data_IF_232062186555
#
_entry.id   IF_232062186555
#
_cell.length_a   1.000
_cell.length_b   1.000
_cell.length_c   1.000
_cell.angle_alpha   90.00
_cell.angle_beta   90.00
_cell.angle_gamma   90.00
#
_symmetry.space_group_name_H-M   'P 1'
#
loop_
_entity.id
_entity.type
_entity.pdbx_description
1 polymer ?
#
# COMPACT_ATOMS: atom_id res chain seq x y z
N UNK A 1 11.33 -10.08 -3.77
CA UNK A 1 10.67 -9.89 -5.28
C UNK A 1 12.05 -10.15 -6.25
N UNK A 2 11.55 -10.74 -7.33
CA UNK A 2 13.15 -10.59 -8.27
C UNK A 2 13.29 -9.68 -9.36
N UNK A 3 13.13 -8.25 -8.61
CA UNK A 3 13.69 -7.07 -9.56
C UNK A 3 14.67 -6.70 -8.36
N UNK A 4 16.34 -7.14 -9.52
CA UNK A 4 17.27 -6.83 -8.86
C UNK A 4 17.76 -5.15 -9.47
N UNK A 5 18.91 -4.41 -8.64
CA UNK A 5 19.73 -3.79 -9.49
C UNK A 5 20.82 -4.22 -10.49
N UNK A 6 20.54 -3.71 -11.74
CA UNK A 6 21.47 -4.06 -12.59
C UNK A 6 23.04 -3.55 -13.06
N UNK A 7 24.06 -4.12 -12.05
CA UNK A 7 25.15 -3.24 -11.87
C UNK A 7 25.66 -2.60 -13.45
N UNK A 8 25.74 -3.51 -14.47
CA UNK A 8 25.76 -3.25 -16.16
C UNK A 8 24.61 -1.93 -16.30
N UNK A 9 23.71 -1.80 -16.19
CA UNK A 9 22.56 -0.54 -16.17
C UNK A 9 22.93 0.64 -15.42
N UNK A 10 23.70 0.30 -14.36
CA UNK A 10 24.26 1.81 -13.44
C UNK A 10 25.41 1.99 -14.28
N UNK A 11 26.13 1.31 -14.90
CA UNK A 11 27.86 1.56 -15.25
C UNK A 11 27.48 2.26 -16.64
N UNK A 12 26.74 1.50 -17.05
CA UNK A 12 26.27 2.35 -19.08
C UNK A 12 25.65 3.59 -18.67
N UNK A 13 25.24 3.86 -17.47
CA UNK A 13 24.60 5.65 -17.83
C UNK A 13 23.51 5.72 -18.50
N UNK A 14 23.22 4.42 -19.22
CA UNK A 14 21.76 4.32 -20.80
C UNK A 14 20.46 4.10 -19.82
N UNK A 15 19.78 4.59 -20.70
CA UNK A 15 18.34 4.77 -20.69
C UNK A 15 17.76 2.95 -20.75
N UNK A 16 17.35 2.33 -19.61
CA UNK A 16 16.91 1.03 -19.82
C UNK A 16 15.09 0.82 -19.67
N UNK A 17 14.57 -0.03 -19.81
CA UNK A 17 13.59 -0.57 -20.01
C UNK A 17 12.89 -0.43 -17.83
N UNK A 18 13.71 -0.56 -17.54
CA UNK A 18 13.92 -0.79 -15.88
C UNK A 18 14.49 -0.03 -15.08
N UNK A 19 14.69 0.96 -15.92
CA UNK A 19 15.55 1.81 -15.43
C UNK A 19 17.21 1.74 -14.77
N UNK A 20 18.10 0.88 -13.67
CA UNK A 20 18.27 0.66 -13.22
C UNK A 20 18.50 -0.53 -12.19
N UNK A 21 17.45 -1.48 -12.65
CA UNK A 21 16.96 -2.65 -12.40
C UNK A 21 16.84 -3.70 -13.71
N UNK A 22 16.96 -4.98 -13.29
CA UNK A 22 16.65 -6.34 -14.06
C UNK A 22 15.62 -7.09 -13.32
N UNK A 23 14.59 -6.92 -14.03
CA UNK A 23 13.33 -8.54 -13.69
C UNK A 23 13.68 -10.06 -14.35
N UNK A 24 14.24 -10.22 -13.11
CA UNK A 24 14.69 -12.00 -12.98
C UNK A 24 13.67 -12.91 -12.25
N UNK A 25 12.56 -13.55 -13.14
CA UNK A 25 11.56 -14.24 -12.33
C UNK A 25 12.29 -15.89 -12.38
N UNK A 26 13.03 -15.75 -13.06
CA UNK A 26 13.76 -17.48 -13.53
C UNK A 26 14.54 -17.81 -11.89
N UNK A 27 14.90 -15.86 -11.38
CA UNK A 27 15.47 -16.90 -9.88
C UNK A 27 14.50 -17.05 -8.89
N UNK A 28 13.23 -16.67 -9.18
CA UNK A 28 12.25 -16.93 -8.15
C UNK A 28 12.36 -15.84 -7.14
N UNK A 29 11.21 -16.03 -6.06
CA UNK A 29 10.97 -15.04 -5.05
C UNK A 29 10.70 -15.19 -3.72
N UNK A 30 11.38 -14.52 -2.99
CA UNK A 30 11.65 -15.26 -1.52
C UNK A 30 11.02 -13.94 -0.15
N UNK A 31 10.40 -15.02 0.65
CA UNK A 31 10.37 -14.39 2.08
C UNK A 31 11.18 -14.40 3.05
N UNK A 32 12.32 -13.53 3.70
CA UNK A 32 12.68 -14.07 4.67
C UNK A 32 12.42 -13.53 6.14
N UNK A 33 12.34 -14.07 7.53
CA UNK A 33 11.76 -14.22 8.81
C UNK A 33 13.01 -14.14 9.03
N UNK A 34 13.29 -12.47 10.11
CA UNK A 34 14.48 -12.68 11.01
C UNK A 34 13.75 -11.76 12.33
N UNK A 35 14.59 -12.78 13.21
CA UNK A 35 13.97 -12.72 14.53
C UNK A 35 14.85 -11.13 14.92
N UNK A 36 14.15 -10.44 15.41
CA UNK A 36 14.48 -9.02 15.80
C UNK A 36 15.50 -9.27 16.85
N UNK A 37 14.95 -9.84 17.91
CA UNK A 37 16.28 -9.77 19.23
C UNK A 37 17.37 -10.48 18.89
N UNK A 38 18.01 -11.44 18.16
CA UNK A 38 18.97 -12.05 17.58
C UNK A 38 19.33 -11.62 16.27
N UNK A 39 18.80 -11.77 15.90
CA UNK A 39 19.58 -11.37 14.52
C UNK A 39 19.44 -12.14 13.25
N UNK A 40 18.92 -13.78 13.75
CA UNK A 40 18.96 -14.96 13.06
C UNK A 40 17.76 -14.87 12.18
N UNK A 41 18.02 -15.09 11.03
CA UNK A 41 16.94 -15.74 9.89
C UNK A 41 16.38 -16.88 10.26
N UNK A 42 14.93 -16.90 10.92
CA UNK A 42 14.34 -18.30 10.97
C UNK A 42 13.29 -18.69 10.41
N UNK A 43 13.25 -18.39 9.44
CA UNK A 43 12.30 -18.82 7.89
C UNK A 43 13.17 -18.34 7.08
N UNK A 44 12.87 -19.08 5.68
CA UNK A 44 13.71 -18.30 4.45
C UNK A 44 12.47 -19.43 3.39
N UNK A 45 11.69 -19.14 2.75
CA UNK A 45 10.72 -19.38 2.15
C UNK A 45 10.51 -19.15 0.70
N UNK A 46 10.44 -19.57 -0.02
CA UNK A 46 9.94 -19.34 -1.75
C UNK A 46 8.36 -18.95 -1.97
N UNK A 47 8.21 -18.10 -2.65
CA UNK A 47 6.45 -17.32 -2.52
C UNK A 47 6.30 -16.88 -3.79
N UNK A 48 5.15 -17.11 -4.54
CA UNK A 48 4.64 -16.47 -5.75
C UNK A 48 5.68 -15.35 -6.25
N UNK A 49 5.84 -14.85 -7.49
CA UNK A 49 6.54 -14.03 -8.00
C UNK A 49 5.18 -12.68 -7.31
N UNK A 50 6.14 -11.33 -7.18
CA UNK A 50 5.78 -10.57 -6.83
C UNK A 50 6.02 -9.13 -6.63
N UNK A 51 5.92 -7.72 -7.19
CA UNK A 51 6.43 -6.75 -7.21
C UNK A 51 5.33 -5.65 -6.09
N UNK A 52 6.16 -5.28 -5.26
CA UNK A 52 5.72 -4.17 -4.00
C UNK A 52 6.42 -3.44 -3.34
N UNK A 53 6.14 -1.89 -3.47
CA UNK A 53 6.88 -1.06 -2.63
C UNK A 53 6.55 -0.73 -1.11
N UNK A 54 4.85 -1.07 -0.96
CA UNK A 54 4.72 -0.59 0.29
C UNK A 54 4.33 -1.85 0.83
N UNK A 55 4.60 -2.27 2.26
CA UNK A 55 3.98 -3.35 3.20
C UNK A 55 3.40 -2.80 3.98
N UNK A 56 1.79 -3.11 3.90
CA UNK A 56 1.23 -2.32 5.16
C UNK A 56 0.89 -3.25 6.62
N UNK A 57 1.04 -4.31 6.74
CA UNK A 57 1.72 -3.98 8.28
C UNK A 57 1.78 -6.18 7.82
N UNK A 58 2.61 -6.51 9.55
CA UNK A 58 3.23 -7.86 9.33
C UNK A 58 2.64 -8.46 11.13
N UNK A 59 2.09 -9.56 11.36
CA UNK A 59 1.89 -9.91 12.54
C UNK A 59 2.11 -11.66 12.55
N UNK A 60 1.86 -11.76 14.01
CA UNK A 60 2.53 -13.79 13.97
C UNK A 60 1.04 -14.17 14.14
N UNK A 61 0.12 -15.16 13.48
CA UNK A 61 -0.20 -15.99 13.60
C UNK A 61 0.07 -17.37 14.86
N UNK A 62 -0.94 -17.94 15.62
CA UNK A 62 -0.44 -18.27 16.85
C UNK A 62 -1.54 -19.55 16.96
N UNK A 63 -1.17 -20.86 17.64
CA UNK A 63 -2.08 -21.97 17.47
C UNK A 63 -2.93 -21.50 19.29
N UNK A 64 -3.76 -22.27 19.43
CA UNK A 64 -4.26 -22.26 20.93
C UNK A 64 -3.13 -22.04 21.70
N UNK A 65 -1.89 -22.64 21.82
CA UNK A 65 -1.14 -22.71 22.87
C UNK A 65 -0.69 -21.55 23.19
N UNK A 66 -0.19 -20.72 22.33
CA UNK A 66 0.00 -19.51 21.95
C UNK A 66 1.61 -19.76 20.78
N UNK A 67 1.72 -20.80 20.40
CA UNK A 67 2.84 -20.92 20.10
C UNK A 67 2.99 -20.30 18.48
N UNK A 68 3.63 -19.57 17.98
CA UNK A 68 3.90 -18.85 16.54
C UNK A 68 3.80 -19.96 15.38
N UNK A 69 2.67 -20.72 14.54
CA UNK A 69 2.55 -21.48 13.19
C UNK A 69 2.85 -20.32 12.12
N UNK A 70 2.60 -19.07 11.96
CA UNK A 70 2.67 -18.83 10.56
C UNK A 70 3.05 -16.46 10.62
N UNK A 71 3.75 -16.45 9.70
CA UNK A 71 3.88 -15.38 9.94
C UNK A 71 2.75 -14.55 8.44
N UNK A 72 2.27 -13.99 8.85
CA UNK A 72 1.48 -12.76 8.11
C UNK A 72 1.60 -11.79 7.90
N UNK A 73 2.09 -11.37 6.27
CA UNK A 73 2.45 -9.90 5.80
C UNK A 73 1.87 -9.35 4.57
N UNK A 74 1.00 -8.47 5.12
CA UNK A 74 -0.02 -7.66 4.15
C UNK A 74 0.70 -6.67 3.36
N UNK A 75 0.79 -6.35 1.70
CA UNK A 75 1.02 -5.13 1.00
C UNK A 75 0.60 -4.84 -0.21
N UNK A 76 0.64 -3.66 -0.79
CA UNK A 76 0.03 -3.05 -2.16
C UNK A 76 1.13 -3.94 -3.04
N UNK A 77 0.52 -4.87 -3.29
CA UNK A 77 1.22 -5.68 -4.40
C UNK A 77 0.44 -5.90 -5.99
N UNK A 78 1.42 -5.80 -6.76
CA UNK A 78 1.40 -5.10 -8.25
C UNK A 78 1.30 -6.75 -9.16
N UNK A 79 0.89 -7.64 -9.10
CA UNK A 79 0.60 -8.94 -9.75
C UNK A 79 1.86 -9.26 -10.33
N UNK A 80 3.33 -9.19 -9.43
CA UNK A 80 4.09 -9.15 -10.67
C UNK A 80 4.73 -8.44 -11.78
N UNK A 81 3.68 -7.78 -11.60
CA UNK A 81 4.01 -6.72 -12.93
C UNK A 81 4.96 -5.48 -12.40
N UNK A 82 6.11 -5.18 -13.71
CA UNK A 82 7.11 -4.11 -13.59
C UNK A 82 6.41 -3.00 -14.82
N UNK A 83 5.44 -2.91 -14.93
CA UNK A 83 4.71 -1.93 -15.74
C UNK A 83 4.67 -0.78 -14.92
N UNK A 84 4.27 -0.78 -13.99
CA UNK A 84 4.08 0.12 -12.58
C UNK A 84 4.95 1.20 -13.08
N UNK A 85 6.19 0.84 -12.68
CA UNK A 85 7.69 1.59 -12.86
C UNK A 85 7.52 2.81 -13.89
N UNK A 86 7.31 2.42 -15.36
CA UNK A 86 7.17 3.19 -16.18
C UNK A 86 6.16 4.22 -16.47
N UNK A 87 4.90 3.41 -15.87
CA UNK A 87 3.69 4.07 -15.67
C UNK A 87 3.88 5.23 -14.71
N UNK A 88 4.60 5.27 -13.43
CA UNK A 88 5.07 6.48 -12.81
C UNK A 88 5.89 7.13 -13.52
N UNK A 89 6.61 7.21 -14.70
CA UNK A 89 7.56 7.90 -14.98
C UNK A 89 6.69 9.47 -15.20
N UNK A 90 7.40 10.58 -14.94
CA UNK A 90 6.51 12.10 -15.41
C UNK A 90 5.71 12.30 -16.72
N UNK A 91 6.90 11.85 -17.83
CA UNK A 91 6.14 11.88 -19.00
C UNK A 91 4.81 11.05 -19.01
N UNK A 92 4.80 10.05 -19.26
CA UNK A 92 3.43 9.06 -18.78
C UNK A 92 2.68 9.65 -17.87
N UNK A 93 2.77 10.25 -16.61
CA UNK A 93 1.46 10.36 -15.64
C UNK A 93 1.14 11.81 -16.20
N UNK A 94 1.92 12.54 -16.64
CA UNK A 94 1.53 13.80 -18.00
C UNK A 94 0.75 13.25 -19.27
N UNK A 95 0.82 12.36 -19.93
CA UNK A 95 0.06 12.15 -21.33
C UNK A 95 -0.96 10.94 -21.38
N UNK A 96 -1.45 10.79 -19.92
CA UNK A 96 -2.24 9.84 -20.01
C UNK A 96 -3.70 10.11 -18.95
N UNK A 97 -3.82 11.24 -18.93
CA UNK A 97 -4.27 11.86 -17.86
C UNK A 97 -6.11 11.52 -18.35
N UNK A 98 -7.18 11.15 -17.91
CA UNK A 98 -8.07 10.77 -18.27
C UNK A 98 -8.05 9.14 -19.44
N UNK A 99 -7.28 8.61 -19.18
CA UNK A 99 -7.40 6.91 -19.71
C UNK A 99 -6.70 5.83 -18.73
N UNK A 100 -7.26 4.96 -19.03
CA UNK A 100 -7.16 3.39 -17.96
C UNK A 100 -6.02 2.76 -18.50
N UNK A 101 -4.90 3.25 -17.47
CA UNK A 101 -3.66 3.26 -18.12
C UNK A 101 -2.60 2.58 -16.58
N UNK A 102 -3.61 2.67 -15.82
CA UNK A 102 -2.93 2.54 -14.53
C UNK A 102 -3.10 0.75 -14.54
N UNK A 103 -1.48 0.14 -14.61
CA UNK A 103 -1.51 -1.69 -13.77
C UNK A 103 -2.46 -2.05 -12.78
N UNK A 104 -2.92 -2.81 -12.75
CA UNK A 104 -3.78 -3.64 -11.47
C UNK A 104 -2.85 -4.00 -10.35
N UNK A 105 -3.37 -3.54 -9.55
CA UNK A 105 -2.78 -3.95 -8.06
C UNK A 105 -3.91 -4.53 -6.70
N UNK A 106 -3.19 -4.85 -5.95
CA UNK A 106 -4.17 -5.66 -4.80
C UNK A 106 -3.66 -5.56 -3.39
N UNK A 107 -4.28 -5.54 -2.40
CA UNK A 107 -3.82 -6.25 -1.17
C UNK A 107 -3.31 -7.72 -1.16
N UNK A 108 -1.74 -7.80 -1.45
CA UNK A 108 -1.81 -9.04 -1.33
C UNK A 108 -1.24 -9.53 0.05
N UNK A 109 -1.75 -10.84 0.33
CA UNK A 109 -1.39 -11.17 1.71
C UNK A 109 -0.39 -12.89 1.86
N UNK A 110 0.57 -12.13 2.19
CA UNK A 110 1.63 -13.42 2.54
C UNK A 110 1.69 -14.05 3.52
N UNK A 111 1.81 -15.80 3.59
CA UNK A 111 1.39 -16.38 4.67
C UNK A 111 2.84 -16.95 4.68
N UNK A 112 3.63 -17.21 5.95
CA UNK A 112 4.83 -17.71 5.94
C UNK A 112 4.85 -18.50 6.62
N UNK A 113 4.70 -19.81 6.62
CA UNK A 113 4.94 -21.16 7.89
C UNK A 113 6.10 -21.33 8.42
N UNK A 114 5.94 -21.07 10.18
CA UNK A 114 6.77 -21.47 10.67
C UNK A 114 7.19 -22.43 11.19
N UNK A 115 6.59 -23.57 10.37
CA UNK A 115 6.85 -25.61 10.50
C UNK A 115 8.30 -26.33 9.93
N UNK A 116 8.77 -24.96 9.14
CA UNK A 116 10.18 -25.62 8.29
C UNK A 116 9.41 -25.78 6.72
N UNK A 117 8.41 -25.58 6.66
CA UNK A 117 7.84 -25.59 5.33
C UNK A 117 8.88 -24.79 4.20
N UNK A 118 9.39 -25.14 2.80
CA UNK A 118 10.41 -24.02 2.03
C UNK A 118 9.35 -23.48 1.15
N UNK A 119 8.14 -23.52 1.09
CA UNK A 119 6.84 -22.56 0.85
C UNK A 119 5.98 -21.98 1.25
N UNK A 120 6.28 -20.74 1.23
CA UNK A 120 5.21 -19.91 1.47
C UNK A 120 4.19 -19.20 0.40
N UNK A 121 2.90 -18.68 0.93
CA UNK A 121 1.77 -18.26 -0.47
C UNK A 121 1.97 -17.04 -0.18
N UNK A 122 0.99 -16.43 -1.45
CA UNK A 122 0.33 -15.02 -1.75
C UNK A 122 -0.66 -14.99 -2.51
N UNK A 123 -1.75 -14.41 -1.20
CA UNK A 123 -3.24 -14.29 -2.03
C UNK A 123 -3.36 -12.75 -1.98
N UNK A 124 -4.84 -12.88 -2.55
CA UNK A 124 -5.38 -11.29 -2.43
C UNK A 124 -6.49 -11.53 -1.00
N UNK A 125 -6.11 -10.23 -0.05
CA UNK A 125 -6.59 -10.40 1.17
C UNK A 125 -8.09 -10.19 0.77
N UNK A 126 -8.73 -9.58 -0.09
CA UNK A 126 -10.23 -9.23 -0.48
C UNK A 126 -9.95 -9.16 -1.99
N UNK A 127 -11.14 -9.18 -2.58
CA UNK A 127 -11.63 -9.43 -3.90
C UNK A 127 -11.07 -7.52 -4.72
N UNK A 128 -9.89 -7.62 -5.61
CA UNK A 128 -9.60 -6.40 -6.10
C UNK A 128 -10.41 -5.49 -6.59
N UNK A 129 -11.44 -5.77 -7.19
CA UNK A 129 -12.90 -5.00 -7.69
C UNK A 129 -13.23 -4.11 -6.69
N UNK A 130 -13.17 -4.55 -4.83
CA UNK A 130 -13.76 -3.23 -3.49
C UNK A 130 -13.09 -2.60 -3.92
N UNK A 131 -11.65 -2.10 -4.06
CA UNK A 131 -10.92 -1.12 -4.26
C UNK A 131 -10.08 -0.98 -5.41
N UNK A 132 -10.91 -1.21 -7.20
CA UNK A 132 -10.81 -0.77 -8.63
C UNK A 132 -9.56 -1.20 -9.04
N UNK A 133 -9.22 -2.20 -8.81
CA UNK A 133 -7.79 -2.82 -8.65
C UNK A 133 -6.45 -1.70 -8.95
N UNK A 134 -6.60 -0.48 -7.63
CA UNK A 134 -5.33 0.13 -7.50
C UNK A 134 -5.49 0.13 -6.13
N UNK A 135 -3.93 0.24 -5.68
CA UNK A 135 -3.81 0.10 -3.98
C UNK A 135 -2.04 0.28 -4.19
N UNK A 136 -2.00 1.58 -3.42
CA UNK A 136 -0.82 1.79 -2.68
C UNK A 136 -1.29 3.18 -1.83
N UNK A 137 0.53 3.07 -1.21
CA UNK A 137 0.11 4.67 -0.35
C UNK A 137 -0.64 4.32 0.99
N UNK A 138 0.14 3.14 1.39
CA UNK A 138 -0.98 2.60 3.05
C UNK A 138 -0.75 3.42 4.17
N UNK A 139 -1.50 2.98 5.22
CA UNK A 139 -1.32 3.34 6.46
C UNK A 139 -2.61 2.50 7.51
N UNK A 140 -2.09 2.59 8.33
CA UNK A 140 -3.12 1.83 9.29
C UNK A 140 -3.35 2.44 10.99
N UNK A 141 -3.85 2.14 11.82
CA UNK A 141 -3.99 2.38 12.91
C UNK A 141 -2.22 2.23 13.17
N UNK A 142 -1.56 3.11 14.00
CA UNK A 142 -0.19 2.72 14.61
C UNK A 142 -0.30 1.73 15.70
N UNK A 143 -1.58 1.67 16.21
CA UNK A 143 -1.50 0.88 18.06
C UNK A 143 -1.82 -0.21 17.71
N UNK A 144 -1.82 -1.08 16.35
CA UNK A 144 -2.11 -2.25 15.37
C UNK A 144 -0.86 -2.80 14.52
N UNK A 145 -0.01 -1.97 14.91
CA UNK A 145 1.41 -1.84 13.84
C UNK A 145 2.57 -3.15 14.37
N UNK A 146 2.68 -4.87 13.63
CA UNK A 146 2.93 -5.18 14.41
C UNK A 146 2.19 -6.73 14.72
N UNK A 147 0.85 -6.59 14.76
CA UNK A 147 -0.50 -7.13 15.59
C UNK A 147 -1.51 -7.18 14.10
N UNK A 148 -2.05 -8.11 14.81
CA UNK A 148 -3.46 -8.19 14.28
C UNK A 148 -4.35 -7.89 13.74
N UNK A 149 -4.70 -7.08 12.89
CA UNK A 149 -5.46 -6.04 12.56
C UNK A 149 -6.34 -6.33 11.56
N UNK A 150 -7.40 -5.21 11.53
CA UNK A 150 -8.63 -5.66 10.68
C UNK A 150 -8.57 -4.39 9.50
N UNK A 151 -8.02 -3.26 9.95
CA UNK A 151 -8.60 -1.99 8.90
C UNK A 151 -7.12 -1.45 8.28
N UNK A 152 -7.40 -1.05 7.09
CA UNK A 152 -6.07 -0.25 6.27
C UNK A 152 -7.02 1.19 5.88
N UNK A 153 -5.61 1.74 5.41
CA UNK A 153 -6.37 3.08 4.77
C UNK A 153 -5.28 3.11 3.47
N UNK A 154 -5.84 3.28 2.07
CA UNK A 154 -4.74 3.58 1.17
C UNK A 154 -5.09 4.68 0.05
N UNK A 155 -4.34 5.15 -1.40
CA UNK A 155 -4.59 5.34 -2.08
C UNK A 155 -5.65 4.23 -3.14
N UNK A 156 -6.72 4.08 -3.44
CA UNK A 156 -7.34 3.19 -4.12
C UNK A 156 -7.31 3.88 -5.47
N UNK A 157 -7.91 3.11 -6.45
CA UNK A 157 -8.21 3.34 -7.96
C UNK A 157 -10.23 3.99 -8.23
N UNK A 158 -10.35 4.70 -9.03
CA UNK A 158 -11.64 5.05 -9.38
C UNK A 158 -11.41 4.75 -10.83
N UNK A 159 -11.65 3.53 -11.44
CA UNK A 159 -11.39 3.85 -13.15
C UNK A 159 -12.32 4.12 -14.19
N UNK A 160 -11.94 4.64 -15.25
CA UNK A 160 -10.68 5.03 -16.13
C UNK A 160 -9.71 5.96 -15.15
N UNK A 161 -8.66 5.47 -14.97
CA UNK A 161 -7.22 6.15 -13.95
C UNK A 161 -6.30 5.93 -14.66
N UNK A 162 -4.96 7.05 -14.54
CA UNK A 162 -3.47 6.62 -15.16
C UNK A 162 -3.06 6.63 -13.60
N UNK A 163 -3.39 6.62 -12.41
CA UNK A 163 -3.03 7.75 -11.18
C UNK A 163 -4.11 7.13 -10.07
N UNK A 164 -3.26 6.61 -8.85
CA UNK A 164 -4.09 6.59 -7.94
C UNK A 164 -5.16 7.72 -7.53
N UNK A 165 -6.92 7.76 -7.77
CA UNK A 165 -7.62 8.76 -7.38
C UNK A 165 -8.13 8.47 -6.02
N UNK A 166 -8.60 7.88 -5.45
CA UNK A 166 -9.45 7.87 -4.39
C UNK A 166 -8.86 7.29 -3.16
N UNK A 167 -8.82 7.39 -2.11
CA UNK A 167 -8.98 7.02 -0.44
C UNK A 167 -9.84 5.77 -0.07
N UNK A 168 -9.39 5.39 -0.21
CA UNK A 168 -9.86 3.39 0.44
C UNK A 168 -9.83 3.22 2.05
N UNK A 169 -10.81 2.90 2.13
CA UNK A 169 -10.78 2.32 4.00
C UNK A 169 -10.65 0.83 3.59
N UNK A 170 -10.25 0.15 3.65
CA UNK A 170 -10.15 -1.56 3.60
C UNK A 170 -10.19 -2.51 5.20
N UNK A 171 -11.79 -3.35 5.28
CA UNK A 171 -11.81 -4.21 5.92
C UNK A 171 -11.15 -5.82 5.48
N UNK A 172 -10.27 -5.95 6.11
CA UNK A 172 -9.73 -7.25 5.98
C UNK A 172 -10.62 -8.49 6.13
N UNK A 173 -11.52 -8.34 7.21
CA UNK A 173 -12.31 -9.50 8.27
C UNK A 173 -13.82 -9.37 7.34
N UNK A 174 -14.42 -8.74 7.28
CA UNK A 174 -15.81 -8.54 5.74
C UNK A 174 -15.09 -9.10 4.52
N UNK A 175 -13.84 -8.41 4.39
CA UNK A 175 -13.16 -8.33 2.91
C UNK A 175 -14.27 -7.67 2.10
N UNK A 176 -14.85 -6.39 2.46
CA UNK A 176 -14.89 -5.14 1.49
C UNK A 176 -14.07 -3.63 1.67
N UNK A 177 -14.32 -2.92 1.09
CA UNK A 177 -13.62 -1.53 0.87
C UNK A 177 -14.66 -0.53 0.85
N UNK A 178 -14.60 0.65 1.37
CA UNK A 178 -15.24 2.23 1.23
C UNK A 178 -13.84 3.43 0.41
N UNK A 179 -14.51 3.07 -0.57
CA UNK A 179 -14.10 4.58 -1.48
C UNK A 179 -14.50 5.95 -1.22
N UNK A 180 -13.57 7.17 -1.14
CA UNK A 180 -13.61 8.53 -1.02
C UNK A 180 -13.19 8.78 -2.45
N UNK A 181 -13.94 9.64 -3.21
CA UNK A 181 -13.81 10.03 -4.41
C UNK A 181 -13.89 11.75 -4.67
N UNK A 182 -13.52 12.54 -5.34
CA UNK A 182 -13.66 13.85 -5.96
C UNK A 182 -13.41 13.92 -7.26
N UNK A 183 -13.78 14.49 -7.78
CA UNK A 183 -13.89 14.65 -9.51
C UNK A 183 -12.68 14.94 -9.75
N UNK A 184 -11.67 14.85 -10.07
CA UNK A 184 -10.07 15.67 -10.77
C UNK A 184 -9.32 15.92 -9.27
N UNK A 185 -9.60 15.44 -8.29
CA UNK A 185 -8.82 15.48 -6.96
C UNK A 185 -8.19 13.92 -7.18
N UNK A 186 -6.53 14.53 -6.78
CA UNK A 186 -5.77 13.74 -6.70
C UNK A 186 -5.35 13.36 -4.95
N UNK A 187 -5.58 12.34 -4.46
CA UNK A 187 -4.91 12.41 -2.83
C UNK A 187 -3.77 11.73 -2.43
N UNK A 188 -2.98 12.39 -1.93
CA UNK A 188 -1.63 12.04 -1.15
C UNK A 188 -2.16 10.60 -0.19
N UNK A 189 -1.13 10.26 0.70
CA UNK A 189 -1.17 8.97 0.94
C UNK A 189 -2.00 9.29 2.52
N UNK A 190 -3.39 8.20 2.74
CA UNK A 190 -3.80 8.27 4.14
C UNK A 190 -3.08 8.51 5.25
N UNK A 191 -3.18 9.43 6.57
CA UNK A 191 -3.08 8.97 7.97
C UNK A 191 -4.17 8.38 9.15
N UNK A 192 -3.68 7.44 9.46
CA UNK A 192 -5.29 7.86 10.64
C UNK A 192 -4.48 7.93 11.82
N UNK A 193 -5.52 9.20 12.51
CA UNK A 193 -5.83 9.53 13.86
C UNK A 193 -6.30 8.68 15.14
N UNK A 194 -6.18 8.17 15.73
CA UNK A 194 -7.16 7.35 17.00
C UNK A 194 -7.99 8.62 17.77
N UNK A 195 -8.91 8.60 17.99
CA UNK A 195 -9.31 9.45 18.59
C UNK A 195 -8.79 9.40 19.87
N UNK A 196 -8.66 10.08 21.41
CA UNK A 196 -8.06 10.05 22.28
C UNK A 196 -9.29 9.21 23.42
N UNK A 197 -8.66 7.91 23.83
CA UNK A 197 -9.32 7.00 24.10
C UNK A 197 -10.22 5.69 23.42
N UNK A 198 -9.84 5.94 22.47
CA UNK A 198 -10.61 5.26 21.16
C UNK A 198 -10.35 3.25 21.99
N UNK A 199 -11.14 2.67 21.79
CA UNK A 199 -11.73 1.26 22.10
C UNK A 199 -11.18 0.41 20.42
N UNK A 200 -11.96 1.07 19.87
CA UNK A 200 -12.14 0.34 18.50
C UNK A 200 -10.84 0.81 17.09
N UNK A 201 -10.48 -0.28 16.52
CA UNK A 201 -9.34 0.26 15.86
C UNK A 201 -9.59 1.39 14.82
N UNK A 202 -10.84 1.61 14.24
CA UNK A 202 -11.03 2.52 13.46
C UNK A 202 -11.71 3.61 13.86
N UNK A 203 -11.74 3.86 15.49
CA UNK A 203 -12.47 5.41 15.90
C UNK A 203 -11.60 6.30 16.46
N UNK A 204 -11.52 7.61 14.64
CA UNK A 204 -10.51 8.47 14.67
C UNK A 204 -10.94 8.89 13.50
N UNK A 205 -9.72 9.38 12.68
CA UNK A 205 -10.17 10.39 11.61
C UNK A 205 -8.79 10.13 10.39
N UNK A 206 -9.21 9.97 9.22
CA UNK A 206 -8.59 9.75 8.31
C UNK A 206 -8.06 11.49 7.37
N UNK A 207 -6.84 11.11 7.42
CA UNK A 207 -6.78 12.43 6.96
C UNK A 207 -5.51 12.48 5.71
N UNK A 208 -5.80 13.31 4.65
CA UNK A 208 -4.92 13.01 3.59
C UNK A 208 -4.99 14.66 2.82
N UNK A 209 -4.19 14.65 2.18
CA UNK A 209 -4.03 16.24 1.21
C UNK A 209 -4.49 15.72 0.22
N UNK A 210 -5.46 16.81 -0.43
CA UNK A 210 -5.65 16.78 -1.98
C UNK A 210 -4.95 17.84 -2.67
N UNK A 211 -4.83 17.67 -4.02
CA UNK A 211 -4.37 18.26 -5.48
C UNK A 211 -5.67 17.82 -5.88
N UNK A 212 -6.33 19.50 -6.07
CA UNK A 212 -6.93 19.30 -6.69
C UNK A 212 -7.05 19.80 -8.93
N UNK A 213 -7.70 20.07 -9.46
CA UNK A 213 -7.77 19.77 -10.47
C UNK A 213 -6.89 21.92 -11.19
N UNK A 214 -7.32 22.47 -10.71
CA UNK A 214 -6.75 23.89 -10.15
C UNK A 214 -5.20 23.87 -9.84
N UNK A 215 -4.82 23.01 -9.29
CA UNK A 215 -4.02 22.85 -8.76
C UNK A 215 -3.57 23.84 -7.28
N UNK A 216 -4.73 24.08 -6.68
CA UNK A 216 -4.95 24.36 -5.26
C UNK A 216 -5.14 22.93 -4.82
N UNK A 217 -4.59 23.10 -2.94
CA UNK A 217 -4.13 21.85 -2.45
C UNK A 217 -5.24 21.82 -1.15
N UNK A 218 -6.05 20.80 -0.32
CA UNK A 218 -6.65 20.77 0.59
C UNK A 218 -6.75 19.82 1.90
N UNK A 219 -6.78 20.07 2.95
CA UNK A 219 -6.82 18.40 3.53
C UNK A 219 -7.92 18.08 3.54
N UNK A 220 -8.38 16.59 3.33
CA UNK A 220 -9.93 16.04 3.72
C UNK A 220 -9.49 15.33 5.08
N UNK A 221 -10.28 15.67 5.70
CA UNK A 221 -10.90 14.66 7.16
C UNK A 221 -11.90 13.33 7.30
N UNK A 222 -11.57 12.17 6.82
CA UNK A 222 -12.71 10.71 7.02
C UNK A 222 -12.87 10.46 8.32
N UNK A 223 -13.86 10.46 8.55
CA UNK A 223 -14.24 9.54 9.95
C UNK A 223 -14.04 8.05 10.06
N UNK A 224 -13.24 7.41 10.77
CA UNK A 224 -12.52 6.56 10.76
C UNK A 224 -13.17 5.22 10.33
N UNK A 225 -14.48 5.46 11.12
CA UNK A 225 -15.63 4.69 11.29
C UNK A 225 -16.61 4.29 9.81
N UNK A 226 -17.39 5.27 9.75
CA UNK A 226 -18.01 5.90 8.31
C UNK A 226 -17.39 5.63 7.05
N UNK A 227 -16.30 6.39 7.02
CA UNK A 227 -15.47 6.69 5.96
C UNK A 227 -16.03 7.59 5.29
N UNK A 228 -17.05 8.55 5.76
CA UNK A 228 -17.84 10.25 5.14
C UNK A 228 -16.98 11.26 5.65
N UNK A 229 -16.89 12.32 4.65
CA UNK A 229 -16.12 13.50 5.06
C UNK A 229 -17.18 14.69 4.71
N UNK A 230 -17.73 15.47 5.56
CA UNK A 230 -18.71 16.64 4.88
C UNK A 230 -17.64 17.54 4.17
N UNK A 231 -18.67 18.82 3.35
CA UNK A 231 -17.37 20.05 3.35
C UNK A 231 -16.40 21.00 4.12
N UNK A 232 -16.82 20.92 5.43
CA UNK A 232 -16.02 21.68 6.44
C UNK A 232 -15.51 20.65 6.90
N UNK A 233 -14.84 19.42 6.38
CA UNK A 233 -13.90 18.60 6.20
C UNK A 233 -12.68 19.20 5.25
N UNK A 234 -12.84 19.90 4.63
CA UNK A 234 -11.67 20.96 3.52
C UNK A 234 -11.06 21.43 4.04
N UNK A 235 -9.68 21.75 4.20
CA UNK A 235 -8.74 22.85 4.97
C UNK A 235 -8.30 22.87 3.65
N UNK A 236 -8.32 24.26 3.20
CA UNK A 236 -7.46 25.10 1.83
C UNK A 236 -6.24 25.25 2.31
N UNK A 237 -5.00 25.13 1.69
CA UNK A 237 -3.59 25.33 1.78
C UNK A 237 -3.10 26.16 1.01
N UNK A 238 -2.87 27.17 1.47
CA UNK A 238 -1.59 28.10 0.49
C UNK A 238 -0.08 28.16 1.03
N UNK A 239 0.77 28.13 -0.36
CA UNK A 239 0.69 28.07 -1.50
C UNK A 239 0.38 26.59 -2.32
N UNK A 240 0.14 26.59 -3.11
CA UNK A 240 -0.07 25.33 -4.06
C UNK A 240 0.59 23.81 -3.70
N UNK A 241 -0.10 22.79 -3.55
CA UNK A 241 0.45 21.54 -2.68
C UNK A 241 0.69 20.18 -4.02
N UNK A 242 2.40 20.30 -4.41
CA UNK A 242 2.37 19.13 -5.31
C UNK A 242 2.01 17.87 -4.72
N UNK A 243 2.19 16.73 -5.42
CA UNK A 243 1.94 15.47 -5.09
C UNK A 243 3.01 14.92 -3.79
N UNK A 244 2.44 14.62 -2.68
CA UNK A 244 3.32 14.29 -1.48
C UNK A 244 3.27 12.93 -1.30
N UNK A 245 4.53 12.54 -1.20
CA UNK A 245 4.94 10.98 -0.22
C UNK A 245 5.29 11.35 0.86
N UNK A 246 4.62 10.14 1.49
CA UNK A 246 5.48 9.83 3.07
C UNK A 246 4.82 10.95 4.30
N UNK A 247 3.73 11.14 4.88
CA UNK A 247 3.74 12.27 6.19
C UNK A 247 3.90 11.42 7.79
N UNK A 248 4.44 12.28 8.52
CA UNK A 248 4.53 11.88 9.91
C UNK A 248 4.31 12.80 10.38
N UNK A 249 3.25 12.63 11.38
CA UNK A 249 2.50 13.28 12.30
C UNK A 249 3.63 13.75 13.81
N UNK A 250 4.23 14.58 14.83
CA UNK A 250 4.44 14.48 15.96
C UNK A 250 3.30 14.61 16.80
N UNK A 251 3.16 13.20 17.60
CA UNK A 251 2.51 13.10 18.71
C UNK A 251 2.63 14.00 20.16
N UNK A 252 2.10 15.08 20.52
CA UNK A 252 2.90 15.52 21.90
C UNK A 252 3.26 14.68 23.05
#
# INVERSE_FOLDING_TARGET
>A
MPLRYCAQNLLKAEPTPLFKFEWHPHSKAYMHVMCKASGKIVASVEVPLYVTFHFINAYEEKDEEGRVTAIVADCCEHNADTTILQKLSLQNLRSFAGQDVLPDARVGRFRIPMDGSAYGSLEAALDPNEHGKGMDMCSINPAFLGKKYRYAYACGAQRPCNFPNTLTKIDLVEKKAKNWHDEGSIPSEPFFVARPGATEEDDGVVISMISDRNGEGYAVLLDGSTFRGNCESQIPLRPSLRTTRNQVFLYP
#
